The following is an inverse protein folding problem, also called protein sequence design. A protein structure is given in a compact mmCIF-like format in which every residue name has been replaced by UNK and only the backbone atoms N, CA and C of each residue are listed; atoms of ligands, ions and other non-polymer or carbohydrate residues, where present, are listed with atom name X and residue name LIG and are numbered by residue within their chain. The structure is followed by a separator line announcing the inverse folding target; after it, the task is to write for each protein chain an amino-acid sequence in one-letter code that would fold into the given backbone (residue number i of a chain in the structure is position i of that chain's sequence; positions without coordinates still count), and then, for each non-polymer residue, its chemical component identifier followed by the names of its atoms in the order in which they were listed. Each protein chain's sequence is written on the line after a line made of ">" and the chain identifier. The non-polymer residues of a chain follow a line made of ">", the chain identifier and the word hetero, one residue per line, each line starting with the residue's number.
data_IF_472320561216
#
_entry.id   IF_472320561216
#
_cell.length_a   1.000
_cell.length_b   1.000
_cell.length_c   1.000
_cell.angle_alpha   90.00
_cell.angle_beta   90.00
_cell.angle_gamma   90.00
#
_symmetry.space_group_name_H-M   'P 1'
#
loop_
_entity.id
_entity.type
_entity.pdbx_description
1 polymer ?
#
# COMPACT_ATOMS: atom_id res chain seq x y z
N UNK A 1 -17.74 2.56 -18.51
CA UNK A 1 -17.61 1.92 -17.74
C UNK A 1 -16.01 1.42 -18.06
N UNK A 2 -15.16 1.10 -16.37
CA UNK A 2 -14.27 1.12 -16.61
C UNK A 2 -14.24 -0.73 -16.48
N UNK A 3 -12.97 -0.98 -17.11
CA UNK A 3 -12.66 -2.43 -17.43
C UNK A 3 -12.06 -3.17 -15.93
N UNK A 4 -12.52 -4.12 -15.65
CA UNK A 4 -11.44 -5.06 -14.14
C UNK A 4 -10.39 -5.14 -14.70
N UNK A 5 -9.36 -5.29 -13.69
CA UNK A 5 -7.93 -5.29 -13.69
C UNK A 5 -7.24 -7.30 -14.05
N UNK A 6 -6.61 -7.18 -14.95
CA UNK A 6 -5.95 -8.58 -15.19
C UNK A 6 -4.38 -8.09 -14.98
N UNK A 7 -4.07 -9.46 -14.77
CA UNK A 7 -2.51 -10.01 -14.30
C UNK A 7 -1.48 -8.58 -15.00
N UNK A 8 -2.17 -9.00 -16.36
CA UNK A 8 -0.81 -8.23 -17.18
C UNK A 8 -1.18 -6.92 -17.54
N UNK A 9 -2.05 -6.00 -17.11
CA UNK A 9 -2.89 -4.56 -16.43
C UNK A 9 -2.03 -4.18 -15.56
N UNK A 10 -2.39 -5.06 -14.52
CA UNK A 10 -0.95 -4.74 -13.02
C UNK A 10 0.04 -4.72 -12.68
N UNK A 11 0.44 -5.89 -13.89
CA UNK A 11 1.85 -5.68 -13.95
C UNK A 11 2.29 -4.50 -14.57
N UNK A 12 1.65 -3.87 -15.90
CA UNK A 12 2.34 -2.84 -16.56
C UNK A 12 1.69 -1.87 -15.20
N UNK A 13 0.80 -1.75 -14.86
CA UNK A 13 0.69 -0.89 -13.85
C UNK A 13 1.88 -0.60 -13.03
N UNK A 14 2.16 -1.48 -12.08
CA UNK A 14 2.99 -1.55 -11.43
C UNK A 14 4.45 -1.15 -11.73
N UNK A 15 5.02 -1.76 -12.96
CA UNK A 15 6.16 -1.19 -13.70
C UNK A 15 6.10 0.51 -14.02
N UNK A 16 4.79 0.79 -14.05
CA UNK A 16 5.01 2.30 -14.82
C UNK A 16 4.78 2.85 -13.29
N UNK A 17 4.46 2.65 -12.43
CA UNK A 17 4.63 3.29 -11.02
C UNK A 17 6.04 3.39 -10.79
N UNK A 18 6.61 2.14 -10.52
CA UNK A 18 8.26 1.93 -10.30
C UNK A 18 8.72 2.61 -10.97
N UNK A 19 8.78 3.03 -12.56
CA UNK A 19 9.60 3.57 -13.49
C UNK A 19 9.24 4.69 -14.08
N UNK A 20 8.23 5.26 -12.99
CA UNK A 20 7.80 6.82 -13.28
C UNK A 20 6.89 6.97 -14.63
N UNK A 21 6.78 6.33 -14.94
CA UNK A 21 6.12 6.59 -16.60
C UNK A 21 4.68 7.07 -16.04
N UNK A 22 4.44 8.11 -16.59
CA UNK A 22 3.26 9.01 -15.78
C UNK A 22 2.20 8.69 -17.25
N UNK A 23 2.80 8.73 -18.21
CA UNK A 23 1.69 8.73 -19.70
C UNK A 23 0.87 7.11 -19.58
N UNK A 24 2.09 6.48 -19.46
CA UNK A 24 0.99 4.88 -18.76
C UNK A 24 0.61 4.64 -18.15
N UNK A 25 0.81 5.18 -16.59
CA UNK A 25 0.04 5.01 -15.41
C UNK A 25 -1.34 5.88 -15.99
N UNK A 26 -1.33 6.97 -16.54
CA UNK A 26 -2.36 7.79 -16.74
C UNK A 26 -3.38 7.20 -17.73
N UNK A 27 -2.94 6.50 -18.47
CA UNK A 27 -3.42 5.73 -19.51
C UNK A 27 -4.03 4.18 -18.63
N UNK A 28 -3.77 4.01 -18.01
CA UNK A 28 -4.04 2.50 -17.10
C UNK A 28 -5.41 3.09 -15.79
N UNK A 29 -5.01 4.09 -15.38
CA UNK A 29 -5.93 5.06 -14.46
C UNK A 29 -7.23 5.23 -15.27
N UNK A 30 -7.02 5.51 -16.48
CA UNK A 30 -8.57 5.94 -17.38
C UNK A 30 -9.66 4.46 -17.99
N UNK A 31 -8.53 3.32 -18.36
CA UNK A 31 -9.22 2.66 -18.90
C UNK A 31 -9.68 1.33 -17.34
N UNK A 32 -9.35 1.29 -16.64
CA UNK A 32 -9.23 0.41 -15.64
C UNK A 32 -10.33 1.23 -14.08
N UNK A 33 -11.26 0.49 -13.18
CA UNK A 33 -11.09 1.04 -12.19
C UNK A 33 -10.31 1.43 -11.24
N UNK A 34 -10.01 3.19 -10.91
CA UNK A 34 -8.55 2.95 -9.94
C UNK A 34 -8.98 2.61 -8.63
N UNK A 35 -10.25 2.73 -8.01
CA UNK A 35 -10.93 2.25 -6.68
C UNK A 35 -9.92 1.14 -6.30
N UNK A 36 -9.12 0.56 -6.90
CA UNK A 36 -8.53 -1.37 -6.50
C UNK A 36 -7.52 -0.97 -6.20
N UNK A 37 -6.51 0.63 -7.33
CA UNK A 37 -5.10 0.86 -7.03
C UNK A 37 -4.43 2.00 -6.58
N UNK A 38 -5.52 2.54 -6.14
CA UNK A 38 -5.32 4.13 -5.48
C UNK A 38 -3.76 4.20 -4.64
N UNK A 39 -3.79 3.59 -3.75
CA UNK A 39 -2.64 3.45 -2.71
C UNK A 39 -1.73 2.89 -2.77
N UNK A 40 -1.71 1.92 -4.32
CA UNK A 40 -0.30 1.39 -5.08
C UNK A 40 0.17 2.48 -5.56
N UNK A 41 -0.28 3.63 -6.92
CA UNK A 41 0.03 4.32 -7.70
C UNK A 41 -0.33 5.95 -6.48
N UNK A 42 -1.16 5.96 -6.15
CA UNK A 42 -1.02 7.51 -5.63
C UNK A 42 0.23 8.56 -5.53
N UNK A 43 1.62 7.78 -5.14
CA UNK A 43 2.73 8.55 -5.24
C UNK A 43 2.79 8.54 -6.76
N UNK A 44 3.35 7.82 -7.69
CA UNK A 44 3.63 8.40 -9.21
C UNK A 44 2.49 9.04 -9.52
N UNK A 45 1.14 8.70 -9.10
CA UNK A 45 0.23 10.15 -9.93
C UNK A 45 0.72 11.29 -8.77
N UNK A 46 1.33 11.64 -7.85
CA UNK A 46 1.65 12.54 -7.41
C UNK A 46 2.74 13.32 -7.88
N UNK A 47 3.98 12.48 -8.19
CA UNK A 47 4.39 12.95 -9.15
C UNK A 47 4.23 13.45 -10.65
N UNK A 48 3.52 12.35 -11.22
CA UNK A 48 3.20 13.34 -12.27
C UNK A 48 2.45 14.73 -12.17
N UNK A 49 1.60 14.77 -11.42
CA UNK A 49 0.89 16.12 -11.35
C UNK A 49 2.51 17.23 -10.69
N UNK A 50 3.35 16.97 -10.09
CA UNK A 50 3.98 17.75 -9.70
C UNK A 50 5.35 18.52 -11.13
N UNK A 51 5.44 16.95 -11.92
CA UNK A 51 5.66 17.23 -13.06
C UNK A 51 5.16 17.97 -14.36
N UNK A 52 3.61 18.16 -13.81
CA UNK A 52 3.02 18.96 -14.93
C UNK A 52 2.38 18.49 -16.03
N UNK A 53 2.48 16.69 -16.09
CA UNK A 53 2.32 15.76 -16.70
C UNK A 53 0.58 16.21 -17.38
N UNK A 54 0.31 16.50 -18.85
CA UNK A 54 -0.94 16.71 -19.62
C UNK A 54 -2.13 15.32 -18.50
N UNK A 55 -3.32 15.77 -18.18
CA UNK A 55 -4.14 15.58 -17.59
C UNK A 55 -4.01 14.46 -16.23
N UNK A 56 -2.92 14.66 -15.49
CA UNK A 56 -2.16 14.21 -14.36
C UNK A 56 -3.29 15.22 -13.15
N UNK A 57 -3.45 16.32 -13.34
CA UNK A 57 -4.26 16.89 -12.42
C UNK A 57 -5.66 16.35 -12.53
N UNK A 58 -6.46 16.27 -13.96
CA UNK A 58 -7.47 15.97 -13.87
C UNK A 58 -8.05 14.53 -13.18
N UNK A 59 -7.37 13.61 -13.28
CA UNK A 59 -6.93 12.15 -12.77
C UNK A 59 -6.64 12.76 -11.31
N UNK A 60 -6.21 12.83 -10.87
CA UNK A 60 -6.08 13.19 -9.22
C UNK A 60 -6.64 13.66 -8.84
N UNK A 61 -7.49 14.64 -9.32
CA UNK A 61 -9.31 15.09 -8.61
C UNK A 61 -10.12 14.07 -8.83
N UNK A 62 -10.15 13.22 -9.99
CA UNK A 62 -11.20 12.29 -9.47
C UNK A 62 -10.79 10.87 -8.58
N UNK A 63 -8.78 10.53 -8.59
CA UNK A 63 -8.81 10.00 -7.67
C UNK A 63 -9.23 10.06 -5.99
N UNK A 64 -8.87 11.49 -6.22
CA UNK A 64 -8.97 12.18 -4.82
C UNK A 64 -10.85 12.16 -4.31
N UNK A 65 -11.77 12.28 -5.24
CA UNK A 65 -13.00 11.56 -4.43
C UNK A 65 -13.55 10.46 -4.45
N UNK A 66 -12.94 9.36 -5.38
CA UNK A 66 -12.81 8.00 -5.12
C UNK A 66 -12.33 7.57 -3.45
N UNK A 67 -11.25 8.73 -2.99
CA UNK A 67 -10.36 8.28 -2.05
C UNK A 67 -11.26 8.43 -0.78
N UNK A 68 -12.25 9.95 -0.73
CA UNK A 68 -12.97 10.27 0.32
C UNK A 68 -14.26 9.37 0.43
N UNK A 69 -14.88 8.89 -0.95
CA UNK A 69 -16.14 7.97 -1.08
C UNK A 69 -15.76 6.67 -0.56
N UNK A 70 -14.35 5.85 -0.45
CA UNK A 70 -13.99 4.56 0.17
C UNK A 70 -13.49 4.81 1.50
N UNK A 71 -13.06 6.06 1.79
CA UNK A 71 -12.68 6.67 3.63
C UNK A 71 -11.77 5.33 4.22
N UNK A 72 -11.07 4.17 3.27
CA UNK A 72 -10.38 3.20 3.78
C UNK A 72 -8.79 4.01 5.04
N UNK A 73 -8.58 3.65 5.49
CA UNK A 73 -7.09 3.88 6.62
C UNK A 73 -6.31 4.23 5.76
N UNK A 74 -5.73 5.58 5.50
CA UNK A 74 -5.09 6.03 4.80
C UNK A 74 -5.22 6.97 3.34
N UNK A 75 -7.03 6.76 2.86
CA UNK A 75 -7.30 7.50 1.71
C UNK A 75 -7.18 9.21 2.40
N UNK A 76 -7.74 9.39 3.33
CA UNK A 76 -7.37 10.87 3.41
C UNK A 76 -6.44 11.41 3.37
N UNK A 77 -4.78 10.18 4.08
CA UNK A 77 -3.97 11.16 3.37
C UNK A 77 -3.32 11.66 2.45
N UNK A 78 -3.55 10.27 1.38
CA UNK A 78 -3.59 10.07 -0.07
C UNK A 78 -3.99 11.69 -0.58
N UNK A 79 -5.11 11.76 -0.53
CA UNK A 79 -6.10 12.69 -0.84
C UNK A 79 -5.73 14.25 -0.87
N UNK A 80 -5.63 14.24 0.37
CA UNK A 80 -4.60 15.58 1.16
C UNK A 80 -3.66 15.98 0.34
N UNK A 81 -2.89 14.80 0.00
CA UNK A 81 -1.54 14.62 -0.61
C UNK A 81 -1.80 15.22 -2.30
N UNK A 82 -2.83 14.25 -3.07
CA UNK A 82 -3.34 14.69 -4.30
C UNK A 82 -3.82 16.05 -4.26
N UNK A 83 -4.57 16.64 -3.24
CA UNK A 83 -4.65 18.06 -3.13
C UNK A 83 -4.22 19.15 -3.33
N UNK A 84 -3.10 19.13 -2.62
CA UNK A 84 -2.14 19.87 -2.20
C UNK A 84 -1.38 19.79 -3.47
N UNK A 85 -0.29 19.04 -4.01
CA UNK A 85 -0.05 19.31 -5.24
C UNK A 85 -0.78 19.59 -6.17
N UNK A 86 -2.04 19.37 -6.36
CA UNK A 86 -2.95 19.59 -7.62
C UNK A 86 -3.02 21.13 -7.28
N UNK A 87 -2.85 21.45 -6.06
CA UNK A 87 -3.09 23.58 -5.56
C UNK A 87 -1.97 23.87 -6.21
N UNK A 88 -0.69 23.19 -6.31
CA UNK A 88 0.42 24.01 -6.44
C UNK A 88 1.25 24.04 -5.38
N UNK A 89 0.94 23.76 -3.78
CA UNK A 89 1.12 23.86 -2.25
C UNK A 89 2.51 22.83 -2.34
N UNK A 90 2.97 22.92 -0.89
CA UNK A 90 3.70 21.96 -1.12
C UNK A 90 3.33 21.32 0.15
N UNK A 91 3.80 19.99 0.15
CA UNK A 91 3.31 19.04 1.37
C UNK A 91 4.01 19.12 2.42
N UNK A 92 3.00 19.45 3.52
CA UNK A 92 4.08 19.78 4.82
C UNK A 92 4.22 18.37 5.59
N UNK A 93 4.24 17.06 5.14
CA UNK A 93 4.64 15.62 5.43
C UNK A 93 6.04 15.87 4.75
N UNK A 94 7.18 15.29 5.14
CA UNK A 94 8.54 15.17 4.96
C UNK A 94 8.56 13.93 3.82
N UNK A 95 9.00 13.71 2.43
CA UNK A 95 9.29 12.75 1.78
C UNK A 95 10.38 11.81 2.04
N UNK A 96 9.93 10.49 2.46
CA UNK A 96 11.17 9.17 2.25
C UNK A 96 10.57 8.28 1.24
N UNK A 97 11.82 7.89 0.48
CA UNK A 97 11.97 7.15 -0.47
C UNK A 97 11.48 5.75 -0.32
N UNK A 98 10.52 5.56 0.72
CA UNK A 98 9.94 4.26 1.48
C UNK A 98 9.14 3.40 0.31
N UNK A 99 9.70 2.29 0.28
CA UNK A 99 8.64 0.91 -0.61
C UNK A 99 7.47 0.46 0.32
N UNK A 100 6.06 1.07 0.72
CA UNK A 100 4.45 0.80 0.80
C UNK A 100 4.65 -0.74 1.23
N UNK A 101 5.01 -1.46 0.18
CA UNK A 101 4.59 -3.06 0.50
C UNK A 101 5.87 -3.12 1.36
N UNK A 102 7.19 -3.10 1.26
CA UNK A 102 8.47 -3.42 2.49
C UNK A 102 7.64 -2.72 3.84
N UNK A 103 7.19 -1.95 3.92
CA UNK A 103 7.13 -1.73 5.34
C UNK A 103 5.42 -1.95 5.62
N UNK A 104 4.12 -2.23 4.86
CA UNK A 104 3.63 -3.17 5.12
C UNK A 104 4.56 -4.48 6.02
N UNK A 105 4.43 -5.04 5.39
CA UNK A 105 5.51 -6.22 5.81
C UNK A 105 6.54 -6.11 6.93
N UNK A 106 6.66 -4.66 7.32
CA UNK A 106 6.82 -4.83 8.78
C UNK A 106 6.10 -3.99 9.96
N UNK A 107 4.93 -3.61 9.10
CA UNK A 107 3.56 -3.59 10.39
C UNK A 107 2.87 -4.91 10.66
N UNK A 108 2.59 -5.72 9.64
CA UNK A 108 1.70 -6.67 9.46
C UNK A 108 2.42 -7.98 9.47
N UNK A 109 3.90 -8.56 9.41
CA UNK A 109 4.59 -9.33 9.47
C UNK A 109 3.57 -10.25 10.71
N UNK A 110 4.03 -11.71 10.72
CA UNK A 110 4.59 -12.37 12.00
C UNK A 110 5.07 -11.69 13.27
N UNK A 111 4.27 -11.62 14.02
CA UNK A 111 4.70 -11.11 15.54
C UNK A 111 5.96 -11.84 15.90
N UNK A 112 6.14 -13.32 15.75
CA UNK A 112 7.29 -13.82 16.35
C UNK A 112 8.90 -12.89 15.54
N UNK A 113 8.51 -12.28 14.17
CA UNK A 113 9.66 -11.73 13.69
C UNK A 113 9.84 -10.68 13.86
N UNK A 114 9.01 -10.05 14.58
CA UNK A 114 8.78 -8.32 15.42
C UNK A 114 8.50 -7.45 14.31
N UNK A 115 8.63 -5.73 14.62
CA UNK A 115 8.73 -5.05 13.47
C UNK A 115 9.99 -4.68 12.79
N UNK A 116 10.51 -3.47 12.95
CA UNK A 116 11.85 -3.05 12.03
C UNK A 116 12.22 -1.79 12.46
N UNK A 117 12.52 -1.30 11.14
CA UNK A 117 13.00 0.33 11.14
C UNK A 117 13.12 0.21 9.33
N UNK A 118 13.50 1.48 9.11
CA UNK A 118 13.74 2.30 8.04
C UNK A 118 14.39 3.52 7.88
N UNK A 119 15.86 3.01 7.69
CA UNK A 119 16.45 4.28 6.80
C UNK A 119 15.92 5.30 6.21
N UNK A 120 15.36 6.72 7.06
CA UNK A 120 15.45 7.94 6.24
C UNK A 120 15.69 8.23 5.44
N UNK A 121 17.27 8.09 5.08
CA UNK A 121 17.98 8.93 4.18
C UNK A 121 17.47 8.11 2.38
N UNK A 122 17.72 6.78 3.05
CA UNK A 122 17.53 5.50 1.43
C UNK A 122 15.77 5.20 1.45
N UNK A 123 14.89 4.80 2.83
CA UNK A 123 13.62 4.29 2.71
C UNK A 123 13.75 2.60 2.93
N UNK A 124 15.33 2.22 2.76
CA UNK A 124 15.80 0.71 3.40
C UNK A 124 14.90 0.44 4.57
N UNK A 125 13.58 -0.90 4.46
CA UNK A 125 12.70 -1.57 5.14
C UNK A 125 14.02 -2.66 6.08
N UNK A 126 14.63 -2.33 7.16
CA UNK A 126 15.05 -3.69 7.41
C UNK A 126 14.26 -3.99 8.77
N UNK A 127 13.99 -5.36 8.81
CA UNK A 127 13.25 -6.49 9.62
C UNK A 127 14.29 -6.54 10.82
N UNK A 128 13.60 -6.46 12.17
CA UNK A 128 14.15 -6.41 13.56
C UNK A 128 15.20 -7.77 13.38
N UNK A 129 14.62 -9.11 12.97
CA UNK A 129 15.68 -10.07 13.01
C UNK A 129 16.68 -10.04 11.69
N UNK A 130 16.81 -9.36 11.04
CA UNK A 130 17.82 -9.15 9.95
C UNK A 130 19.51 -8.81 10.78
N UNK A 131 19.20 -8.33 12.06
CA UNK A 131 20.36 -7.77 12.64
C UNK A 131 21.00 -9.02 13.91
N UNK A 132 20.36 -10.38 13.48
CA UNK A 132 21.37 -11.21 14.43
C UNK A 132 22.73 -12.33 13.37
N UNK A 133 22.77 -11.72 12.65
CA UNK A 133 24.15 -12.38 11.85
C UNK A 133 24.97 -11.21 11.39
N UNK A 134 25.34 -10.13 12.59
CA UNK A 134 26.54 -9.25 12.43
C UNK A 134 26.64 -7.96 13.21
N UNK A 135 27.72 -7.55 14.18
CA UNK A 135 28.09 -6.96 14.66
C UNK A 135 26.83 -6.37 16.23
N UNK A 136 27.65 -7.08 17.45
CA UNK A 136 27.76 -6.43 18.45
C UNK A 136 29.12 -5.55 18.69
N UNK A 137 29.59 -5.09 17.94
CA UNK A 137 29.87 -3.94 18.22
C UNK A 137 29.98 -2.42 18.12
N UNK A 138 29.65 -2.10 19.07
CA UNK A 138 29.94 -0.69 19.33
C UNK A 138 29.87 0.65 18.71
N UNK A 139 29.16 1.12 19.68
CA UNK A 139 28.88 2.78 19.37
C UNK A 139 27.59 2.90 18.89
N UNK A 140 26.55 3.11 19.50
CA UNK A 140 25.09 3.52 18.63
C UNK A 140 25.57 5.09 18.00
N UNK A 141 25.64 5.25 17.00
CA UNK A 141 26.45 6.88 16.44
C UNK A 141 25.65 7.61 16.90
N UNK A 142 25.84 8.95 17.00
CA UNK A 142 24.71 10.49 16.91
C UNK A 142 23.40 10.40 15.69
N UNK A 143 23.23 9.23 15.36
CA UNK A 143 22.33 9.34 14.41
C UNK A 143 20.94 8.29 14.78
N UNK A 144 20.11 9.13 15.78
CA UNK A 144 18.98 8.52 15.77
C UNK A 144 17.72 9.26 15.50
N UNK A 145 18.51 10.22 14.39
CA UNK A 145 17.26 10.80 13.49
C UNK A 145 17.57 10.59 11.93
N UNK A 146 18.21 9.33 12.41
CA UNK A 146 18.13 8.63 10.53
C UNK A 146 17.43 7.51 10.85
N UNK A 147 17.80 7.00 11.31
CA UNK A 147 15.98 5.30 11.54
C UNK A 147 14.75 5.63 11.77
N UNK A 148 13.77 5.10 11.45
CA UNK A 148 12.65 5.39 11.95
C UNK A 148 12.40 3.82 12.68
N UNK A 149 11.66 3.83 13.88
CA UNK A 149 11.45 2.34 14.38
C UNK A 149 10.02 1.76 13.90
N UNK A 150 10.09 0.64 13.78
CA UNK A 150 8.47 0.19 13.11
C UNK A 150 7.96 -0.79 13.70
N UNK A 151 7.00 -0.61 14.34
CA UNK A 151 6.14 -1.82 15.63
C UNK A 151 5.52 -2.83 14.46
N UNK A 152 5.59 -4.18 15.01
CA UNK A 152 4.65 -4.98 14.49
C UNK A 152 3.32 -5.03 15.14
N UNK A 153 2.19 -4.68 14.15
CA UNK A 153 0.82 -4.39 14.87
C UNK A 153 0.06 -5.79 14.96
N UNK A 154 0.33 -7.14 14.07
CA UNK A 154 0.28 -8.10 14.17
C UNK A 154 -0.85 -8.37 12.96
N UNK A 155 -1.44 -9.36 13.21
CA UNK A 155 -2.30 -10.05 12.48
C UNK A 155 -4.62 -9.45 12.43
N UNK A 156 -4.06 -8.37 13.49
CA UNK A 156 -5.31 -8.28 13.40
C UNK A 156 -6.39 -7.43 12.13
N UNK A 157 -5.52 -6.97 11.55
CA UNK A 157 -5.78 -5.98 10.23
C UNK A 157 -5.99 -6.61 8.98
N UNK A 158 -4.98 -7.72 8.75
CA UNK A 158 -5.21 -8.41 8.06
C UNK A 158 -6.36 -9.70 8.30
N UNK A 159 -6.75 -10.19 9.49
CA UNK A 159 -7.75 -11.09 9.59
C UNK A 159 -9.22 -9.87 9.08
N UNK A 160 -9.46 -8.68 9.74
CA UNK A 160 -10.52 -7.39 9.02
C UNK A 160 -10.09 -7.52 7.46
N UNK A 161 -9.24 -7.84 6.84
CA UNK A 161 -9.20 -7.77 5.42
C UNK A 161 -9.95 -9.01 4.77
N UNK A 162 -9.82 -10.20 5.83
CA UNK A 162 -10.72 -11.12 5.40
C UNK A 162 -12.19 -11.31 6.14
N UNK A 163 -12.48 -10.74 6.88
CA UNK A 163 -13.70 -10.36 6.96
C UNK A 163 -14.33 -9.30 6.13
N UNK A 164 -13.93 -8.21 5.96
CA UNK A 164 -13.92 -6.78 4.49
C UNK A 164 -13.96 -7.51 3.52
N UNK A 165 -13.36 -8.57 2.73
CA UNK A 165 -13.09 -8.42 1.26
C UNK A 165 -14.34 -9.97 1.37
N UNK A 166 -14.99 -10.97 2.60
CA UNK A 166 -16.02 -11.76 1.86
C UNK A 166 -17.26 -10.78 2.00
N UNK A 167 -17.71 -9.69 2.35
CA UNK A 167 -18.57 -8.66 2.04
C UNK A 167 -18.76 -8.21 0.60
N UNK A 168 -17.67 -8.65 0.21
CA UNK A 168 -17.60 -7.99 -1.30
C UNK A 168 -17.96 -8.78 -2.32
N UNK A 169 -17.96 -9.91 -2.13
CA UNK A 169 -18.16 -11.15 -3.06
C UNK A 169 -19.85 -11.08 -3.23
N UNK A 170 -19.78 -11.37 -4.61
CA UNK A 170 -21.42 -11.23 -4.64
C UNK A 170 -22.08 -12.82 -4.79
N UNK A 171 -21.23 -14.06 -4.51
CA UNK A 171 -21.16 -15.46 -4.58
C UNK A 171 -21.85 -15.91 -3.02
N UNK A 172 -22.99 -15.66 -2.75
CA UNK A 172 -23.85 -15.79 -1.54
C UNK A 172 -22.96 -17.19 -0.95
N UNK A 173 -22.81 -17.77 -1.47
CA UNK A 173 -22.27 -19.54 -1.15
C UNK A 173 -21.13 -19.54 -0.66
N UNK A 174 -20.52 -18.42 -1.76
CA UNK A 174 -18.44 -18.74 -1.26
C UNK A 174 -18.52 -17.88 -0.33
N UNK A 175 -19.23 -16.47 0.02
CA UNK A 175 -19.52 -15.47 1.17
C UNK A 175 -19.41 -16.29 2.77
N UNK A 176 -20.90 -17.11 2.73
CA UNK A 176 -21.40 -18.07 3.61
C UNK A 176 -20.00 -19.30 4.32
N UNK A 177 -19.70 -19.62 3.14
CA UNK A 177 -18.49 -20.96 3.29
C UNK A 177 -17.35 -20.31 4.17
N UNK A 178 -16.62 -18.59 3.20
CA UNK A 178 -15.67 -18.30 3.69
C UNK A 178 -15.72 -17.91 5.28
N UNK A 179 -17.00 -17.30 5.60
CA UNK A 179 -17.32 -16.40 6.83
C UNK A 179 -17.06 -17.77 7.87
N UNK A 180 -17.65 -19.20 8.02
CA UNK A 180 -17.68 -20.15 8.24
C UNK A 180 -15.86 -20.92 8.95
N UNK A 181 -15.25 -20.55 7.42
CA UNK A 181 -14.45 -21.25 7.76
C UNK A 181 -13.15 -20.44 8.51
N UNK A 182 -12.96 -18.89 8.30
CA UNK A 182 -12.18 -18.24 8.85
C UNK A 182 -12.33 -18.11 10.46
N UNK A 183 -13.19 -18.86 11.16
CA UNK A 183 -13.52 -19.07 12.61
C UNK A 183 -12.11 -19.98 13.35
N UNK A 184 -11.89 -19.43 14.10
CA UNK A 184 -10.46 -19.98 15.17
C UNK A 184 -8.99 -19.98 14.67
N UNK A 185 -8.38 -21.11 15.32
CA UNK A 185 -7.09 -20.90 14.35
C UNK A 185 -6.63 -21.67 13.20
N UNK A 186 -5.81 -21.20 12.53
CA UNK A 186 -5.58 -21.38 11.41
C UNK A 186 -6.57 -20.78 9.91
N UNK A 187 -7.16 -19.69 9.97
CA UNK A 187 -7.86 -19.01 10.01
C UNK A 187 -7.57 -18.62 8.34
N UNK A 188 -6.52 -17.76 8.27
CA UNK A 188 -5.78 -17.33 7.16
C UNK A 188 -5.42 -18.84 6.01
N UNK A 189 -4.77 -19.82 6.65
CA UNK A 189 -4.77 -20.58 5.86
C UNK A 189 -5.70 -21.41 5.21
N UNK A 190 -6.73 -21.96 5.68
CA UNK A 190 -7.79 -21.83 5.50
C UNK A 190 -8.31 -21.08 4.21
N UNK A 191 -9.17 -20.01 4.84
CA UNK A 191 -9.21 -18.73 4.21
C UNK A 191 -8.87 -18.77 2.61
N UNK A 192 -7.26 -18.74 2.57
CA UNK A 192 -6.47 -19.23 1.49
C UNK A 192 -6.61 -20.44 0.60
N UNK A 193 -6.52 -21.36 1.30
CA UNK A 193 -7.04 -22.59 0.67
C UNK A 193 -8.38 -23.05 0.00
N UNK A 194 -9.17 -22.44 0.56
CA UNK A 194 -10.69 -22.29 -0.66
C UNK A 194 -10.25 -21.17 -1.43
N UNK A 195 -9.72 -19.62 -1.61
CA UNK A 195 -9.29 -19.24 -2.46
C UNK A 195 -9.08 -19.53 -3.67
N UNK A 196 -8.29 -20.48 -3.34
CA UNK A 196 -6.60 -21.31 -4.61
C UNK A 196 -7.80 -21.75 -5.05
N UNK A 197 -9.26 -22.11 -4.90
CA UNK A 197 -10.00 -23.24 -5.95
C UNK A 197 -10.30 -22.52 -6.95
N UNK A 198 -10.43 -21.06 -6.67
CA UNK A 198 -11.39 -19.93 -8.10
C UNK A 198 -9.54 -18.92 -7.76
N UNK A 199 -8.71 -19.08 -8.68
CA UNK A 199 -7.44 -18.27 -9.11
C UNK A 199 -7.77 -17.05 -9.74
N UNK A 200 -8.99 -16.15 -9.77
CA UNK A 200 -9.47 -14.86 -9.85
C UNK A 200 -10.13 -14.52 -8.69
N UNK A 201 -10.56 -15.08 -7.82
CA UNK A 201 -10.84 -14.55 -6.23
C UNK A 201 -9.98 -14.49 -4.97
N UNK A 202 -8.98 -15.66 -5.22
CA UNK A 202 -7.65 -15.59 -4.48
C UNK A 202 -6.64 -14.20 -5.36
N UNK A 203 -6.63 -13.60 -6.36
CA UNK A 203 -6.63 -12.65 -6.90
C UNK A 203 -6.49 -11.35 -6.68
N UNK A 204 -8.09 -10.89 -6.69
CA UNK A 204 -8.96 -10.64 -6.37
C UNK A 204 -8.49 -10.00 -4.60
N UNK A 205 -8.19 -10.79 -4.06
CA UNK A 205 -8.55 -10.71 -2.47
C UNK A 205 -6.91 -10.60 -2.09
N UNK A 206 -5.69 -10.82 -3.09
CA UNK A 206 -4.89 -10.16 -2.75
C UNK A 206 -4.12 -8.80 -3.03
N UNK A 207 -4.85 -8.56 -4.44
CA UNK A 207 -5.46 -6.76 -4.80
C UNK A 207 -5.39 -5.72 -3.82
N UNK A 208 -7.13 -6.59 -3.34
CA UNK A 208 -7.98 -5.63 -2.12
C UNK A 208 -6.86 -5.52 -0.34
N UNK A 209 -6.15 -6.69 -0.21
CA UNK A 209 -5.52 -6.80 1.09
C UNK A 209 -4.17 -5.83 0.31
N UNK A 210 -3.62 -6.18 -0.52
CA UNK A 210 -2.53 -4.97 -0.82
C UNK A 210 -2.87 -3.47 -0.66
N UNK A 211 -3.89 -3.19 -1.19
CA UNK A 211 -4.50 -2.11 -1.56
C UNK A 211 -4.37 -1.11 0.02
N UNK A 212 -5.59 -2.19 1.10
CA UNK A 212 -5.40 -1.95 2.28
C UNK A 212 -4.25 -1.67 3.23
N UNK A 213 -3.25 -2.72 2.95
CA UNK A 213 -1.98 -2.35 3.61
C UNK A 213 -1.14 -1.14 3.66
N UNK A 214 -0.87 -1.03 1.83
CA UNK A 214 -0.46 0.48 1.26
C UNK A 214 -1.22 1.65 2.35
N UNK A 215 -2.89 1.48 2.08
CA UNK A 215 -2.81 2.52 3.06
C UNK A 215 -3.00 2.44 4.47
N UNK A 216 -3.13 1.55 5.09
CA UNK A 216 -2.43 1.36 6.41
C UNK A 216 -0.53 1.69 7.09
N UNK A 217 0.15 1.64 5.89
CA UNK A 217 1.25 1.84 6.13
C UNK A 217 1.93 3.61 6.11
N UNK A 218 0.47 4.26 4.70
CA UNK A 218 0.76 5.36 4.81
C UNK A 218 0.28 6.07 5.53
N UNK A 219 -0.80 5.53 6.31
CA UNK A 219 -1.13 6.28 7.29
C UNK A 219 -0.19 6.07 8.67
N UNK A 220 0.15 5.35 9.04
CA UNK A 220 1.39 5.23 10.16
C UNK A 220 2.29 6.18 9.48
N UNK A 221 2.99 6.15 8.55
CA UNK A 221 3.70 6.98 8.34
C UNK A 221 3.55 8.22 8.46
N UNK A 222 2.33 8.37 8.01
CA UNK A 222 1.88 10.00 8.44
C UNK A 222 1.85 10.49 9.84
N UNK A 223 1.39 9.48 10.38
CA UNK A 223 1.35 9.73 12.07
C UNK A 223 2.78 9.89 12.53
N UNK A 224 3.93 9.66 11.80
CA UNK A 224 5.19 9.81 12.05
C UNK A 224 5.94 11.14 11.19
N UNK A 225 4.94 11.98 10.64
CA UNK A 225 4.99 13.09 10.27
C UNK A 225 6.14 13.14 8.66
N UNK A 226 6.18 11.63 8.38
CA UNK A 226 6.67 11.57 7.03
C UNK A 226 5.30 10.85 5.66
N UNK A 227 6.39 11.00 4.77
CA UNK A 227 4.86 10.86 3.87
C UNK A 227 5.98 9.52 2.69
N UNK A 228 5.09 8.88 1.66
CA UNK A 228 6.00 8.23 0.70
C UNK A 228 6.21 8.97 -0.52
N UNK A 229 7.32 8.48 -1.29
CA UNK A 229 8.08 9.26 -2.53
C UNK A 229 8.22 8.25 -3.52
N UNK A 230 8.19 8.44 -4.63
CA UNK A 230 9.61 7.86 -5.75
C UNK A 230 10.36 7.21 -5.34
N UNK A 231 11.21 6.32 -4.81
CA UNK A 231 12.58 5.71 -5.01
C UNK A 231 13.23 6.72 -6.14
N UNK A 232 13.98 8.01 -5.71
CA UNK A 232 14.89 8.49 -6.72
C UNK A 232 15.88 7.18 -7.79
N UNK A 233 15.72 7.05 -9.17
CA UNK A 233 16.63 6.32 -9.85
C UNK A 233 18.13 6.73 -9.30
N UNK A 234 18.24 5.85 -8.82
CA UNK A 234 20.28 6.22 -8.99
C UNK A 234 20.88 5.92 -10.62
#
# INVERSE_FOLDING_TARGET
>A
MTEAWTDYALKAFRAACHTADAPSLLALLRTHDPADVLQQGGDALTAAVVLGVSGARETALACTSTLHERGWRGDAVLAEQLDTVGRGAVCVLRPVPVDLDELSGLLEGDPAWGGGRIDLDTGECRPALADTEGSWDEEEPENAKRWLHVPCEGSRDAYRDMEDFITTLDDQDLARFLGITIQGPGAFRRFKDMLATSPTQLQRYWMFSAERQYGRARAWLADQGYRPSLQGGH
#
